data_IF_987533286094
#
_entry.id   IF_987533286094
#
_cell.length_a   1.000
_cell.length_b   1.000
_cell.length_c   1.000
_cell.angle_alpha   90.00
_cell.angle_beta   90.00
_cell.angle_gamma   90.00
#
_symmetry.space_group_name_H-M   'P 1'
#
loop_
_entity.id
_entity.type
_entity.pdbx_description
1 polymer ?
#
# COMPACT_ATOMS: atom_id res chain seq x y z
N UNK A 1 -6.18 7.52 11.13
CA UNK A 1 -4.65 7.93 10.85
C UNK A 1 -3.95 8.43 12.34
N UNK A 2 -4.73 9.60 12.52
CA UNK A 2 -4.14 9.47 13.95
C UNK A 2 -3.93 8.55 14.99
N UNK A 3 -4.47 7.80 15.13
CA UNK A 3 -4.14 6.46 16.11
C UNK A 3 -2.93 5.56 15.66
N UNK A 4 -3.06 5.22 14.51
CA UNK A 4 -1.44 4.96 13.92
C UNK A 4 -0.37 5.84 13.75
N UNK A 5 -0.43 7.41 13.41
CA UNK A 5 1.05 8.07 14.32
C UNK A 5 1.20 7.73 15.01
N UNK A 6 0.13 7.60 16.26
CA UNK A 6 0.52 7.65 17.64
C UNK A 6 1.00 6.22 17.60
N UNK A 7 0.37 5.31 16.99
CA UNK A 7 1.32 3.95 17.67
C UNK A 7 2.58 4.01 17.44
N UNK A 8 2.98 4.48 15.80
CA UNK A 8 4.42 4.30 15.32
C UNK A 8 4.87 5.07 15.96
N UNK A 9 4.94 6.77 16.75
CA UNK A 9 6.05 7.22 17.66
C UNK A 9 5.83 6.66 19.02
N UNK A 10 4.94 5.79 19.48
CA UNK A 10 4.94 5.21 20.19
C UNK A 10 6.31 4.00 20.29
N UNK A 11 5.98 2.95 19.19
CA UNK A 11 6.81 2.37 19.14
C UNK A 11 8.37 2.66 18.43
N UNK A 12 8.62 3.75 18.18
CA UNK A 12 10.08 4.65 17.96
C UNK A 12 10.25 4.96 19.51
N UNK A 13 9.57 5.29 20.49
CA UNK A 13 10.31 5.54 21.88
C UNK A 13 10.28 4.00 22.31
N UNK A 14 9.66 2.90 21.75
CA UNK A 14 9.69 1.77 22.98
C UNK A 14 11.40 0.76 22.30
N UNK A 15 11.27 1.13 20.95
CA UNK A 15 12.98 0.64 20.22
C UNK A 15 13.96 1.35 20.59
N UNK A 16 13.87 2.55 20.74
CA UNK A 16 15.04 3.62 21.97
C UNK A 16 15.12 3.00 22.95
N UNK A 17 14.55 2.85 23.56
CA UNK A 17 14.73 1.96 24.69
C UNK A 17 14.64 0.55 25.09
N UNK A 18 14.75 0.35 23.66
CA UNK A 18 14.93 -1.63 23.28
C UNK A 18 14.47 -2.76 24.02
N UNK A 19 13.04 -2.05 23.84
CA UNK A 19 12.31 -3.34 24.17
C UNK A 19 11.29 -3.53 23.56
N UNK A 20 11.97 -2.88 21.94
CA UNK A 20 11.32 -3.50 20.38
C UNK A 20 12.81 -3.96 19.98
N UNK A 21 13.12 -5.29 20.13
CA UNK A 21 14.43 -5.51 19.23
C UNK A 21 14.02 -6.47 18.05
N UNK A 22 15.56 -6.37 17.03
CA UNK A 22 15.65 -6.49 15.80
C UNK A 22 14.88 -5.43 14.86
N UNK A 23 14.85 -5.77 13.49
CA UNK A 23 13.99 -4.97 12.75
C UNK A 23 13.10 -4.34 13.27
N UNK A 24 12.57 -3.03 13.25
CA UNK A 24 11.08 -2.35 13.37
C UNK A 24 11.01 -1.08 12.17
N UNK A 25 10.10 -1.54 11.47
CA UNK A 25 10.19 -0.53 10.19
C UNK A 25 8.43 0.22 10.31
N UNK A 26 8.69 1.37 10.80
CA UNK A 26 7.66 2.52 10.99
C UNK A 26 6.79 2.57 9.84
N UNK A 27 5.55 2.71 10.09
CA UNK A 27 4.48 3.15 8.93
C UNK A 27 4.31 4.68 8.69
N UNK A 28 4.90 5.48 9.54
CA UNK A 28 4.76 6.67 9.48
C UNK A 28 4.69 7.56 8.27
N UNK A 29 3.80 8.32 7.85
CA UNK A 29 4.27 9.27 6.83
C UNK A 29 3.08 8.39 5.50
N UNK A 30 3.00 6.78 5.63
CA UNK A 30 1.88 6.46 4.61
C UNK A 30 0.80 5.91 5.29
N UNK A 31 0.28 6.16 6.06
CA UNK A 31 -1.21 5.63 6.97
C UNK A 31 -2.32 5.98 6.43
N UNK A 32 -2.40 7.05 5.04
CA UNK A 32 -2.99 7.62 3.57
C UNK A 32 -3.90 6.19 2.97
N UNK A 33 -2.04 5.78 3.03
CA UNK A 33 -2.76 4.24 1.86
C UNK A 33 -3.35 3.50 2.50
N UNK A 34 -3.01 3.04 3.76
CA UNK A 34 -3.67 2.13 4.72
C UNK A 34 -5.24 2.10 5.11
N UNK A 35 -5.35 3.60 5.43
CA UNK A 35 -6.75 3.90 5.47
C UNK A 35 -7.56 4.03 4.11
N UNK A 36 -7.14 4.67 3.22
CA UNK A 36 -7.98 4.45 1.71
C UNK A 36 -7.97 3.07 1.08
N UNK A 37 -7.40 1.96 1.41
CA UNK A 37 -7.17 0.47 0.79
C UNK A 37 -8.39 0.04 1.74
N UNK A 38 -8.23 0.32 3.52
CA UNK A 38 -9.28 -0.41 4.11
C UNK A 38 -10.61 0.28 3.81
N UNK A 39 -10.98 1.82 3.45
CA UNK A 39 -12.42 2.01 3.32
C UNK A 39 -12.97 1.84 1.86
N UNK A 40 -11.82 1.42 0.89
CA UNK A 40 -13.11 0.71 -0.37
C UNK A 40 -12.82 -0.67 -0.46
N UNK A 41 -12.37 -1.74 0.64
CA UNK A 41 -12.24 -3.23 0.14
C UNK A 41 -13.18 -3.70 1.45
N UNK A 42 -13.86 -4.97 1.62
CA UNK A 42 -14.60 -5.61 2.44
C UNK A 42 -13.20 -6.48 3.20
N UNK A 43 -13.69 -6.94 4.19
CA UNK A 43 -13.06 -7.74 5.16
C UNK A 43 -12.83 -9.02 4.52
N UNK A 44 -13.52 -9.56 3.52
CA UNK A 44 -13.30 -11.08 2.36
C UNK A 44 -12.38 -10.45 1.44
N UNK A 45 -12.15 -9.15 1.00
CA UNK A 45 -10.86 -9.32 0.24
C UNK A 45 -9.46 -9.47 1.01
N UNK A 46 -8.79 -9.89 0.30
CA UNK A 46 -7.48 -10.62 0.67
C UNK A 46 -6.26 -9.40 0.24
N UNK A 47 -5.74 -8.84 1.55
CA UNK A 47 -4.38 -8.00 1.59
C UNK A 47 -3.01 -8.67 1.98
N UNK A 48 -2.08 -8.62 1.44
CA UNK A 48 -0.50 -9.30 1.74
C UNK A 48 0.51 -8.30 1.10
N UNK A 49 1.28 -7.80 2.10
CA UNK A 49 2.01 -6.81 2.36
C UNK A 49 3.41 -7.13 2.17
N UNK A 50 4.27 -6.12 2.09
CA UNK A 50 5.77 -5.98 2.52
C UNK A 50 6.16 -6.45 4.44
N UNK A 51 7.29 -5.99 4.84
CA UNK A 51 7.47 -6.00 5.97
C UNK A 51 7.35 -5.05 6.83
N UNK A 52 6.68 -3.69 6.86
CA UNK A 52 5.82 -2.07 6.58
C UNK A 52 4.54 -2.52 6.72
N UNK A 53 4.01 -2.87 7.58
CA UNK A 53 2.88 -3.80 8.35
C UNK A 53 1.99 -3.44 8.91
N UNK A 54 2.20 -2.68 10.11
CA UNK A 54 1.66 -2.22 11.12
C UNK A 54 0.30 -1.83 10.93
N UNK A 55 0.39 -0.67 10.18
CA UNK A 55 -0.82 -0.02 10.04
C UNK A 55 -2.07 -0.86 9.10
N UNK A 56 -1.91 -1.69 8.12
CA UNK A 56 -2.08 -2.50 7.31
C UNK A 56 -3.26 -3.51 8.53
N UNK A 57 -1.87 -4.08 9.41
CA UNK A 57 -2.47 -4.85 10.60
C UNK A 57 -4.05 -4.19 11.40
N UNK A 58 -3.65 -3.14 11.55
CA UNK A 58 -4.67 -1.87 12.23
C UNK A 58 -5.88 -2.12 11.95
N UNK A 59 -5.41 -1.43 10.45
CA UNK A 59 -6.24 -1.51 9.41
C UNK A 59 -7.42 -2.34 9.43
N UNK A 60 -7.06 -3.80 9.08
CA UNK A 60 -7.54 -5.16 9.49
C UNK A 60 -8.50 -5.51 10.72
N UNK A 61 -8.27 -4.49 11.62
CA UNK A 61 -9.23 -4.64 12.78
C UNK A 61 -8.40 -5.76 14.31
N UNK A 62 -7.07 -5.33 13.73
CA UNK A 62 -5.80 -6.03 14.62
C UNK A 62 -6.36 -4.88 15.98
N UNK A 63 -5.82 -5.16 17.17
CA UNK A 63 -5.27 -4.44 18.29
C UNK A 63 -3.86 -3.53 18.54
N UNK A 64 -4.04 -2.80 19.38
CA UNK A 64 -2.95 -1.93 19.83
C UNK A 64 -2.21 -2.82 20.43
N UNK A 65 -3.09 -3.82 21.60
CA UNK A 65 -2.21 -4.47 22.65
C UNK A 65 -1.63 -5.69 21.65
N UNK A 66 -2.18 -6.54 20.74
CA UNK A 66 -1.76 -7.15 20.35
C UNK A 66 -0.44 -6.92 19.37
N UNK A 67 -0.43 -5.54 18.50
CA UNK A 67 0.67 -5.09 17.97
C UNK A 67 1.51 -4.86 18.92
N UNK A 68 1.63 -4.42 20.04
CA UNK A 68 2.67 -4.23 20.73
C UNK A 68 3.57 -5.49 21.32
N UNK A 69 2.74 -6.18 21.43
CA UNK A 69 2.56 -7.47 22.10
C UNK A 69 3.71 -8.24 21.50
N UNK A 70 3.23 -8.19 19.76
CA UNK A 70 3.81 -8.52 18.74
C UNK A 70 5.30 -7.73 18.85
N UNK A 71 5.63 -6.68 18.83
CA UNK A 71 6.82 -6.04 18.18
C UNK A 71 7.58 -6.11 20.00
N UNK A 72 6.78 -6.48 20.91
CA UNK A 72 8.21 -6.87 22.01
C UNK A 72 8.34 -8.13 22.14
N UNK A 73 8.30 -9.40 21.60
CA UNK A 73 7.93 -10.36 21.39
C UNK A 73 7.19 -10.98 22.44
N UNK A 74 6.23 -10.83 22.48
CA UNK A 74 5.13 -11.50 23.57
C UNK A 74 4.16 -12.29 23.59
N UNK A 75 3.80 -13.69 24.03
CA UNK A 75 2.92 -14.49 23.67
C UNK A 75 1.38 -13.55 23.08
N UNK A 76 1.06 -12.53 23.87
CA UNK A 76 -0.35 -11.69 23.64
C UNK A 76 -0.15 -11.54 21.93
N UNK A 77 1.11 -11.21 21.16
CA UNK A 77 0.70 -10.51 20.17
C UNK A 77 0.50 -11.38 18.97
N UNK A 78 -0.25 -10.81 17.89
CA UNK A 78 -1.01 -11.85 16.32
C UNK A 78 -0.31 -12.75 16.27
N UNK A 79 1.23 -13.10 16.37
CA UNK A 79 2.04 -14.50 15.90
C UNK A 79 2.74 -14.86 16.88
N UNK A 80 2.13 -14.66 18.07
CA UNK A 80 2.99 -14.94 19.68
C UNK A 80 3.82 -14.17 20.12
N UNK A 81 4.26 -13.13 19.37
CA UNK A 81 5.72 -12.63 19.73
C UNK A 81 6.90 -13.36 18.90
N UNK A 82 6.57 -14.14 18.13
CA UNK A 82 7.23 -14.78 16.74
C UNK A 82 7.80 -13.67 15.68
N UNK A 83 6.77 -13.13 15.01
CA UNK A 83 7.07 -12.30 14.18
C UNK A 83 7.62 -10.93 14.09
N UNK A 84 7.52 -10.35 14.94
CA UNK A 84 8.08 -8.83 15.38
C UNK A 84 7.59 -8.11 14.68
N UNK A 85 8.42 -7.14 13.99
CA UNK A 85 7.79 -5.33 13.56
C UNK A 85 7.45 -6.35 11.99
N UNK A 86 7.58 -7.76 11.44
CA UNK A 86 7.38 -7.65 9.77
C UNK A 86 6.55 -8.81 9.35
N UNK A 87 5.73 -9.75 10.80
CA UNK A 87 5.13 -10.74 10.23
C UNK A 87 3.78 -10.54 11.00
N UNK A 88 2.96 -9.91 10.76
CA UNK A 88 1.79 -9.64 11.26
C UNK A 88 0.78 -10.25 9.86
N UNK A 89 -0.01 -10.89 11.10
CA UNK A 89 -1.67 -11.38 10.29
C UNK A 89 -2.73 -11.38 11.31
N UNK A 90 -3.58 -11.28 10.25
CA UNK A 90 -4.88 -11.36 10.52
C UNK A 90 -5.42 -12.32 9.69
N UNK A 91 -5.58 -13.48 9.55
CA UNK A 91 -6.23 -14.22 8.51
C UNK A 91 -7.68 -14.12 8.14
N UNK A 92 -8.39 -14.19 9.50
CA UNK A 92 -10.05 -13.40 9.58
C UNK A 92 -10.20 -12.80 9.30
N UNK A 93 -9.75 -11.47 8.66
CA UNK A 93 -9.85 -10.28 8.70
C UNK A 93 -9.39 -10.48 7.10
N UNK A 94 -8.80 -11.22 6.24
CA UNK A 94 -8.39 -11.31 5.27
C UNK A 94 -6.85 -10.69 4.68
N UNK A 95 -6.08 -10.76 5.98
CA UNK A 95 -5.01 -10.56 6.44
C UNK A 95 -3.67 -11.71 6.48
N UNK A 96 -3.12 -11.39 5.18
CA UNK A 96 -2.16 -12.14 4.82
C UNK A 96 -0.77 -12.29 5.25
N UNK A 97 -0.75 -10.98 5.90
CA UNK A 97 0.80 -11.15 6.61
C UNK A 97 1.40 -10.03 5.67
N UNK A 98 2.65 -9.33 6.58
CA UNK A 98 4.04 -8.99 6.38
C UNK A 98 5.19 -9.87 5.90
N UNK A 99 5.87 -9.64 4.70
CA UNK A 99 6.76 -10.46 4.35
C UNK A 99 8.20 -9.61 4.80
N UNK A 100 9.06 -10.33 4.73
CA UNK A 100 10.37 -9.93 4.81
C UNK A 100 11.24 -10.25 3.70
N UNK A 101 10.96 -10.97 2.79
CA UNK A 101 11.49 -11.21 1.74
C UNK A 101 11.07 -10.01 0.89
N UNK A 102 12.03 -9.42 0.24
CA UNK A 102 11.25 -8.09 -0.68
C UNK A 102 10.99 -8.59 -1.88
N UNK A 103 9.66 -7.99 -1.94
CA UNK A 103 9.37 -8.84 -3.44
C UNK A 103 8.20 -10.13 -3.41
N UNK A 104 8.83 -10.90 -2.89
CA UNK A 104 7.96 -12.37 -2.35
C UNK A 104 6.61 -11.94 -2.43
N UNK A 105 5.97 -11.13 -1.49
CA UNK A 105 4.69 -11.08 -1.55
C UNK A 105 3.88 -10.32 -2.70
N UNK A 106 4.59 -10.42 -4.04
CA UNK A 106 3.83 -10.18 -5.12
C UNK A 106 2.92 -11.41 -5.85
N UNK A 107 4.14 -12.38 -6.01
CA UNK A 107 3.50 -13.86 -6.35
C UNK A 107 2.83 -14.50 -5.78
N UNK A 108 2.63 -14.16 -4.14
CA UNK A 108 2.16 -14.86 -3.37
C UNK A 108 0.71 -14.44 -3.07
N UNK A 109 0.94 -13.16 -3.72
CA UNK A 109 -0.93 -12.21 -3.76
C UNK A 109 -1.30 -12.88 -5.32
N UNK A 110 -0.32 -13.02 -5.92
CA UNK A 110 -0.85 -13.84 -6.73
C UNK A 110 -1.88 -15.08 -6.81
N UNK A 111 -0.88 -15.86 -6.21
CA UNK A 111 -1.57 -17.30 -5.23
C UNK A 111 -2.53 -17.44 -4.83
N UNK A 112 -3.18 -16.13 -4.00
CA UNK A 112 -4.31 -15.82 -3.11
C UNK A 112 -5.09 -15.79 -3.93
N UNK A 113 -5.02 -14.86 -5.36
CA UNK A 113 -6.19 -14.52 -6.19
C UNK A 113 -6.59 -15.60 -7.06
N UNK A 114 -5.91 -16.46 -7.58
CA UNK A 114 -5.69 -17.52 -7.97
C UNK A 114 -6.79 -18.85 -7.33
N UNK A 115 -6.39 -19.04 -5.80
CA UNK A 115 -7.46 -19.77 -5.02
C UNK A 115 -8.69 -18.95 -5.34
N UNK A 116 -8.72 -17.51 -5.05
CA UNK A 116 -10.54 -16.97 -5.20
C UNK A 116 -10.81 -17.12 -6.01
N UNK A 117 -10.61 -16.99 -7.39
CA UNK A 117 -10.91 -17.14 -8.98
C UNK A 117 -11.37 -19.11 -9.23
N UNK A 118 -10.41 -19.52 -8.78
CA UNK A 118 -10.56 -21.09 -8.43
C UNK A 118 -11.50 -21.55 -7.58
N UNK A 119 -12.36 -21.01 -6.48
CA UNK A 119 -13.43 -21.23 -5.35
C UNK A 119 -14.41 -20.05 -6.04
N UNK A 120 -14.00 -19.42 -7.12
CA UNK A 120 -15.14 -18.45 -7.60
C UNK A 120 -15.60 -17.75 -6.43
N UNK A 121 -14.95 -17.55 -5.48
CA UNK A 121 -15.43 -16.09 -4.64
C UNK A 121 -14.77 -15.13 -5.59
N UNK A 122 -16.10 -13.97 -5.36
CA UNK A 122 -16.23 -12.32 -5.77
C UNK A 122 -15.80 -11.63 -4.88
N UNK A 123 -14.32 -11.55 -4.38
CA UNK A 123 -13.30 -11.06 -3.96
C UNK A 123 -12.15 -11.20 -4.75
N UNK A 124 -11.59 -9.84 -4.35
CA UNK A 124 -10.18 -9.37 -4.81
C UNK A 124 -9.10 -9.76 -3.87
N UNK A 125 -7.75 -9.58 -4.30
CA UNK A 125 -6.78 -9.65 -3.90
C UNK A 125 -5.39 -8.24 -3.83
N UNK A 126 -5.24 -7.70 -2.83
CA UNK A 126 -4.23 -6.75 -3.03
C UNK A 126 -2.95 -6.86 -2.42
N UNK A 127 -2.01 -6.70 -3.24
CA UNK A 127 -0.36 -7.45 -3.15
C UNK A 127 0.81 -6.11 -2.97
N UNK A 128 0.66 -5.42 -1.87
CA UNK A 128 1.29 -4.30 -1.91
C UNK A 128 3.08 -4.56 -1.55
N UNK A 129 3.82 -3.59 -2.41
CA UNK A 129 5.04 -3.88 -2.24
C UNK A 129 5.54 -2.26 -2.51
N UNK A 130 6.62 -1.80 -2.38
CA UNK A 130 7.44 -0.89 -2.41
C UNK A 130 8.07 -0.69 -4.13
N UNK A 131 8.48 0.94 -3.82
CA UNK A 131 9.27 0.92 -5.20
C UNK A 131 10.63 0.39 -5.49
N UNK A 132 11.62 0.29 -4.20
CA UNK A 132 12.59 -0.95 -4.38
C UNK A 132 12.21 -2.43 -4.90
N UNK A 133 11.19 -2.86 -4.17
CA UNK A 133 10.57 -3.90 -4.67
C UNK A 133 10.44 -4.19 -6.05
N UNK A 134 9.77 -3.33 -6.82
CA UNK A 134 9.25 -2.93 -8.16
C UNK A 134 10.11 -2.73 -9.21
N UNK A 135 11.39 -3.06 -9.07
CA UNK A 135 12.81 -3.51 -9.58
C UNK A 135 13.11 -5.05 -9.53
N UNK A 136 12.46 -5.57 -8.91
CA UNK A 136 12.66 -7.00 -9.30
C UNK A 136 12.25 -8.03 -9.88
N UNK A 137 12.26 -9.07 -10.65
CA UNK A 137 12.03 -9.80 -11.93
C UNK A 137 10.93 -10.46 -11.63
N UNK A 138 10.49 -11.07 -10.37
CA UNK A 138 9.44 -11.82 -10.02
C UNK A 138 7.99 -10.88 -9.76
N UNK A 139 8.04 -9.46 -9.92
CA UNK A 139 6.78 -8.79 -10.15
C UNK A 139 6.82 -9.02 -11.77
N UNK A 140 7.39 -8.68 -13.04
CA UNK A 140 7.19 -9.21 -14.46
C UNK A 140 7.12 -10.84 -14.44
N UNK A 141 7.40 -11.52 -13.69
CA UNK A 141 6.54 -12.93 -13.61
C UNK A 141 4.99 -13.11 -13.17
N UNK A 142 4.94 -12.44 -12.09
CA UNK A 142 3.60 -12.50 -11.06
C UNK A 142 2.67 -11.78 -12.02
N UNK A 143 3.08 -10.72 -12.73
CA UNK A 143 1.98 -9.47 -13.82
C UNK A 143 1.87 -10.53 -14.95
N UNK A 144 2.72 -11.32 -15.53
CA UNK A 144 2.38 -12.11 -16.52
C UNK A 144 1.49 -13.24 -16.27
N UNK A 145 1.84 -13.68 -15.42
CA UNK A 145 0.47 -15.20 -15.08
C UNK A 145 -0.46 -14.66 -14.66
N UNK A 146 -0.18 -13.02 -13.96
CA UNK A 146 -1.82 -12.77 -13.41
C UNK A 146 -2.48 -12.29 -14.61
N UNK A 147 -2.05 -11.96 -15.70
CA UNK A 147 -2.81 -11.03 -17.37
C UNK A 147 -3.10 -12.70 -17.81
N UNK A 148 -2.08 -13.29 -17.71
CA UNK A 148 -2.46 -14.77 -18.96
C UNK A 148 -3.77 -15.42 -17.93
N UNK A 149 -3.77 -15.45 -16.60
CA UNK A 149 -4.78 -15.71 -16.12
C UNK A 149 -5.70 -15.49 -15.28
N UNK A 150 -6.16 -13.58 -16.10
CA UNK A 150 -6.88 -13.35 -15.59
C UNK A 150 -7.62 -13.16 -13.92
N UNK A 151 -6.28 -12.95 -13.11
CA UNK A 151 -6.35 -12.88 -11.60
C UNK A 151 -6.84 -12.18 -11.45
N UNK A 152 -7.96 -12.02 -10.22
CA UNK A 152 -8.54 -10.62 -9.31
C UNK A 152 -7.40 -9.82 -8.55
N UNK A 153 -6.58 -9.49 -9.00
CA UNK A 153 -5.62 -9.11 -8.07
C UNK A 153 -5.35 -7.54 -8.76
N UNK A 154 -4.84 -6.68 -7.54
CA UNK A 154 -4.78 -5.35 -7.60
C UNK A 154 -2.99 -5.18 -7.34
N UNK A 155 -2.13 -4.96 -7.44
CA UNK A 155 -0.98 -4.70 -7.53
C UNK A 155 -0.52 -2.96 -6.91
N UNK A 156 -0.27 -2.82 -5.58
CA UNK A 156 0.41 -1.71 -5.18
C UNK A 156 1.29 -1.46 -4.86
N UNK A 157 2.10 -0.61 -5.85
CA UNK A 157 3.43 0.22 -5.51
C UNK A 157 3.25 1.04 -4.32
N UNK A 158 3.47 1.05 -3.31
CA UNK A 158 3.88 2.27 -2.20
C UNK A 158 4.76 2.76 -2.55
N UNK A 159 5.18 3.70 -3.17
CA UNK A 159 6.35 4.46 -4.23
C UNK A 159 6.23 5.55 -2.79
N UNK A 160 7.34 5.47 -2.03
CA UNK A 160 7.82 6.23 -0.75
C UNK A 160 9.18 7.01 -1.13
N UNK A 161 9.34 6.72 -2.73
CA UNK A 161 10.77 7.54 -3.88
C UNK A 161 12.14 6.70 -2.82
N UNK A 162 12.24 5.84 -1.76
CA UNK A 162 13.82 5.25 -1.65
C UNK A 162 13.26 3.77 -0.65
N UNK A 163 14.09 2.78 -2.08
CA UNK A 163 14.51 1.85 -1.86
C UNK A 163 15.77 1.86 -0.55
N UNK A 164 15.31 1.09 0.81
CA UNK A 164 16.38 1.53 1.72
C UNK A 164 17.04 2.72 1.43
N UNK A 165 18.78 2.85 1.01
CA UNK A 165 19.27 4.98 0.88
C UNK A 165 18.74 5.14 -0.64
N UNK A 166 18.70 4.42 -1.67
CA UNK A 166 18.44 4.06 -2.79
C UNK A 166 17.07 5.10 -3.36
N UNK A 167 17.38 6.29 -3.69
CA UNK A 167 16.35 7.26 -4.62
C UNK A 167 16.33 6.28 -5.80
N UNK A 168 14.62 6.57 -6.13
CA UNK A 168 13.92 6.07 -7.77
C UNK A 168 14.47 5.80 -8.56
N UNK A 169 14.84 6.99 -8.87
CA UNK A 169 15.83 8.03 -9.81
C UNK A 169 16.68 6.99 -10.04
N UNK A 170 17.62 6.74 -9.26
CA UNK A 170 18.57 5.93 -9.27
C UNK A 170 18.44 4.26 -9.24
N UNK A 171 17.45 4.18 -8.98
CA UNK A 171 17.00 2.62 -9.18
C UNK A 171 16.44 2.16 -10.40
N UNK A 172 15.75 3.43 -11.26
CA UNK A 172 14.38 2.28 -12.18
C UNK A 172 15.10 4.16 -13.33
N UNK A 173 15.00 3.45 -14.76
CA UNK A 173 15.37 4.39 -15.51
C UNK A 173 13.75 5.24 -15.88
N UNK A 174 12.62 4.75 -15.24
CA UNK A 174 11.64 4.94 -15.42
C UNK A 174 10.62 4.47 -14.11
N UNK A 175 10.68 5.77 -13.44
CA UNK A 175 10.61 5.38 -11.99
C UNK A 175 8.74 6.07 -11.66
N UNK A 176 7.65 5.57 -13.29
CA UNK A 176 6.25 5.35 -13.55
C UNK A 176 6.24 3.94 -13.10
N UNK A 177 6.13 3.69 -12.14
CA UNK A 177 5.64 2.12 -11.96
C UNK A 177 4.65 1.40 -11.76
N UNK A 178 3.50 2.65 -12.04
CA UNK A 178 2.21 1.83 -12.51
C UNK A 178 1.82 1.91 -14.41
N UNK A 179 3.40 2.63 -14.75
CA UNK A 179 3.56 1.80 -16.54
C UNK A 179 4.21 0.65 -16.58
N UNK A 180 4.72 -0.09 -15.44
CA UNK A 180 4.91 -1.56 -15.79
C UNK A 180 4.51 -2.72 -16.27
N UNK A 181 3.85 -2.82 -16.68
CA UNK A 181 2.61 -3.98 -18.17
C UNK A 181 2.31 -2.84 -19.08
N UNK A 182 3.04 -3.09 -20.40
CA UNK A 182 2.29 -2.65 -21.57
C UNK A 182 0.93 -3.31 -21.88
N UNK A 183 0.73 -4.36 -21.37
CA UNK A 183 -0.46 -4.43 -21.28
C UNK A 183 -1.61 -4.73 -20.08
N UNK A 184 -1.08 -4.25 -19.04
CA UNK A 184 -1.91 -4.33 -17.92
C UNK A 184 -2.27 -2.71 -17.53
N UNK A 185 -3.58 -2.32 -17.21
CA UNK A 185 -3.86 -0.76 -16.87
C UNK A 185 -2.90 -0.74 -15.76
N UNK A 186 -2.30 0.77 -15.47
CA UNK A 186 -1.63 1.01 -14.45
C UNK A 186 -2.33 2.42 -14.10
N UNK A 187 -2.63 2.93 -12.72
CA UNK A 187 -3.24 3.86 -12.14
C UNK A 187 -2.06 4.81 -10.82
N UNK A 188 -1.84 6.22 -11.33
CA UNK A 188 -1.03 6.47 -10.20
C UNK A 188 -2.37 7.64 -9.23
N UNK A 189 -1.88 7.23 -8.58
CA UNK A 189 -2.44 8.39 -7.06
C UNK A 189 -1.66 8.83 -6.57
N UNK A 190 -1.88 10.25 -6.38
CA UNK A 190 -0.96 11.29 -5.86
C UNK A 190 -1.67 11.53 -4.59
N UNK A 191 -1.21 11.19 -3.48
CA UNK A 191 -1.37 11.23 -1.90
C UNK A 191 -1.89 12.95 -1.73
N UNK A 192 -1.54 13.67 -2.79
CA UNK A 192 -1.54 15.58 -2.57
C UNK A 192 -3.09 15.51 -3.00
N UNK A 193 -4.04 14.63 -3.31
CA UNK A 193 -5.16 15.22 -3.83
C UNK A 193 -6.18 15.02 -2.05
N UNK A 194 -7.08 14.93 -2.02
CA UNK A 194 -8.04 15.10 -0.53
C UNK A 194 -8.34 13.28 -0.63
N UNK A 195 -8.24 12.87 0.84
CA UNK A 195 -8.48 11.94 1.14
C UNK A 195 -9.53 11.05 0.46
N UNK A 196 -10.63 11.98 -0.07
CA UNK A 196 -12.10 11.19 -0.88
C UNK A 196 -11.56 10.74 -2.24
N UNK A 197 -10.76 11.81 -2.85
CA UNK A 197 -10.36 11.60 -3.99
C UNK A 197 -9.23 10.01 -4.19
N UNK A 198 -8.62 9.95 -2.79
CA UNK A 198 -8.06 8.65 -2.99
C UNK A 198 -9.05 7.48 -2.40
N UNK A 199 -9.99 7.62 -2.02
CA UNK A 199 -10.95 6.28 -1.78
C UNK A 199 -11.72 6.40 -2.81
N UNK A 200 -11.75 7.24 -3.69
CA UNK A 200 -12.47 6.96 -5.49
C UNK A 200 -11.70 6.47 -6.26
N UNK A 201 -10.61 7.07 -5.97
CA UNK A 201 -9.13 5.80 -7.55
C UNK A 201 -9.56 5.02 -7.04
N UNK A 202 -9.67 4.08 -5.55
CA UNK A 202 -9.49 2.95 -5.13
C UNK A 202 -10.78 2.49 -5.53
N UNK A 203 -11.44 3.16 -5.18
CA UNK A 203 -13.26 2.59 -5.81
C UNK A 203 -13.28 2.02 -6.87
N UNK A 204 -12.70 3.03 -7.72
CA UNK A 204 -12.58 2.66 -9.09
C UNK A 204 -11.94 1.59 -9.36
N UNK A 205 -10.83 1.46 -9.22
CA UNK A 205 -10.15 0.30 -9.56
C UNK A 205 -10.93 -1.21 -9.02
N UNK A 206 -11.73 -1.14 -7.65
CA UNK A 206 -11.97 -2.38 -7.53
C UNK A 206 -13.45 -2.38 -8.34
N UNK A 207 -14.82 -1.22 -8.61
CA UNK A 207 -15.72 -0.96 -9.01
C UNK A 207 -16.01 -1.61 -10.68
N UNK A 208 -14.42 -1.68 -11.19
CA UNK A 208 -14.41 -1.69 -12.53
C UNK A 208 -14.35 -3.31 -12.46
N UNK A 209 -13.59 -3.57 -11.53
CA UNK A 209 -13.96 -5.50 -11.41
C UNK A 209 -14.96 -6.01 -11.07
N UNK A 210 -16.06 -5.71 -10.33
CA UNK A 210 -17.15 -5.94 -9.53
C UNK A 210 -18.38 -5.68 -10.83
N UNK A 211 -18.45 -5.10 -11.85
CA UNK A 211 -19.58 -5.39 -12.79
C UNK A 211 -19.56 -4.43 -13.82
N UNK A 212 -20.05 -4.70 -14.92
CA UNK A 212 -19.98 -4.38 -16.72
C UNK A 212 -19.39 -3.19 -16.76
N UNK A 213 -18.17 -3.16 -17.56
CA UNK A 213 -17.07 -2.16 -17.51
C UNK A 213 -17.85 -0.77 -18.59
N UNK A 214 -18.54 -1.71 -19.60
CA UNK A 214 -19.43 -0.67 -20.40
C UNK A 214 -20.20 0.20 -19.63
N UNK A 215 -20.90 0.08 -18.83
CA UNK A 215 -21.84 1.13 -18.06
C UNK A 215 -20.54 2.00 -17.24
N UNK A 216 -19.73 1.96 -16.61
CA UNK A 216 -18.75 2.21 -16.08
C UNK A 216 -18.06 3.55 -16.67
N UNK A 217 -17.56 3.08 -17.45
CA UNK A 217 -16.36 3.87 -18.57
C UNK A 217 -17.36 4.81 -18.99
N UNK A 218 -18.71 4.72 -19.55
CA UNK A 218 -19.43 6.01 -19.85
C UNK A 218 -19.67 6.58 -19.11
N UNK A 219 -19.82 6.35 -17.49
CA UNK A 219 -20.22 7.27 -16.65
C UNK A 219 -19.17 8.16 -16.05
N UNK A 220 -18.13 6.95 -16.22
CA UNK A 220 -16.57 7.94 -15.96
C UNK A 220 -16.28 8.85 -17.15
N UNK A 221 -16.15 8.36 -17.79
CA UNK A 221 -16.12 9.25 -19.10
C UNK A 221 -16.90 10.58 -19.02
N UNK A 222 -18.18 10.46 -18.56
CA UNK A 222 -18.92 11.65 -18.50
C UNK A 222 -18.47 13.08 -17.47
N UNK A 223 -17.79 11.87 -15.91
CA UNK A 223 -17.45 12.89 -15.22
C UNK A 223 -16.20 13.51 -15.29
N UNK A 224 -15.32 12.67 -16.04
CA UNK A 224 -13.87 13.38 -16.18
C UNK A 224 -13.70 14.35 -17.16
N UNK A 225 -15.02 14.49 -18.17
CA UNK A 225 -14.58 15.69 -19.25
C UNK A 225 -15.15 16.95 -18.27
N UNK A 226 -15.79 17.54 -16.99
CA UNK A 226 -15.97 18.43 -16.22
C UNK A 226 -14.82 18.58 -15.60
N UNK A 227 -13.75 17.66 -15.19
CA UNK A 227 -12.37 17.76 -14.57
C UNK A 227 -11.52 17.54 -15.44
N UNK A 228 -11.13 18.10 -16.82
CA UNK A 228 -10.08 18.36 -17.85
C UNK A 228 -8.84 18.72 -16.71
N UNK A 229 -7.95 18.40 -15.95
CA UNK A 229 -6.51 18.45 -16.08
C UNK A 229 -6.18 17.64 -15.24
N UNK A 230 -5.25 16.53 -15.47
CA UNK A 230 -4.09 15.88 -14.91
C UNK A 230 -4.36 14.62 -14.57
N UNK A 231 -4.32 13.60 -15.28
CA UNK A 231 -3.46 12.28 -14.95
C UNK A 231 -4.60 11.24 -15.22
N UNK A 232 -4.93 10.68 -16.31
CA UNK A 232 -5.64 9.26 -16.07
C UNK A 232 -4.97 9.12 -18.00
N UNK A 233 -4.66 7.99 -18.23
CA UNK A 233 -4.10 7.28 -19.73
C UNK A 233 -4.58 6.01 -19.37
N UNK A 234 -5.80 5.84 -19.72
CA UNK A 234 -6.39 4.44 -19.90
C UNK A 234 -6.23 3.80 -21.29
N UNK A 235 -5.47 2.66 -21.43
CA UNK A 235 -5.24 2.09 -22.48
C UNK A 235 -6.49 1.69 -22.73
N UNK A 236 -7.65 1.95 -24.16
CA UNK A 236 -8.25 0.96 -24.19
C UNK A 236 -8.24 -0.69 -24.70
N UNK A 237 -8.63 -1.11 -23.79
CA UNK A 237 -8.92 -2.84 -23.70
C UNK A 237 -9.93 -3.51 -22.74
N UNK A 238 -10.80 -4.74 -22.92
CA UNK A 238 -11.64 -4.93 -22.96
C UNK A 238 -11.49 -5.56 -21.59
N UNK A 239 -12.23 -6.08 -20.49
CA UNK A 239 -12.03 -6.58 -19.09
C UNK A 239 -10.56 -7.04 -18.90
N UNK A 240 -10.11 -6.20 -17.86
CA UNK A 240 -8.92 -6.84 -17.02
C UNK A 240 -9.37 -6.95 -15.29
N UNK A 241 -8.90 -8.32 -14.71
CA UNK A 241 -8.74 -8.60 -13.66
C UNK A 241 -7.63 -8.26 -12.71
N UNK A 242 -6.47 -7.39 -13.70
CA UNK A 242 -5.28 -7.15 -13.01
C UNK A 242 -5.16 -5.88 -13.23
N UNK A 243 -4.83 -4.65 -11.87
CA UNK A 243 -4.42 -3.47 -11.81
C UNK A 243 -3.10 -3.48 -11.33
N UNK A 244 -2.45 -1.90 -11.78
CA UNK A 244 -1.22 -1.59 -10.91
C UNK A 244 -1.64 -0.25 -10.59
N UNK A 245 -1.62 0.19 -8.69
CA UNK A 245 -1.79 0.96 -8.33
C UNK A 245 -0.81 1.32 -7.62
N UNK A 246 -0.30 2.79 -7.83
CA UNK A 246 1.05 3.39 -7.76
C UNK A 246 0.62 4.72 -6.63
N UNK A 247 0.76 4.17 -5.37
CA UNK A 247 0.77 4.67 -4.60
C UNK A 247 1.80 6.07 -4.17
N UNK A 248 1.76 7.64 -4.70
CA UNK A 248 2.85 8.42 -4.23
C UNK A 248 2.91 8.26 -2.39
N UNK A 249 3.39 8.34 -1.66
CA UNK A 249 3.76 8.55 -0.58
C UNK A 249 4.99 8.95 0.15
N UNK A 250 5.16 9.23 1.18
CA UNK A 250 6.65 9.25 1.93
C UNK A 250 6.76 8.64 3.06
N UNK A 251 7.76 8.10 3.54
CA UNK A 251 8.60 7.71 4.79
C UNK A 251 9.11 9.11 5.47
N UNK A 252 8.41 9.18 6.98
CA UNK A 252 9.14 9.95 7.59
C UNK A 252 10.48 10.18 8.19
N UNK A 253 10.63 8.51 8.89
CA UNK A 253 11.37 7.82 9.48
C UNK A 253 12.59 7.05 8.23
N UNK A 254 13.88 6.80 8.75
CA UNK A 254 14.81 5.67 7.61
C UNK A 254 13.47 4.75 7.33
N UNK A 255 14.57 3.79 6.49
CA UNK A 255 13.73 2.79 6.24
C UNK A 255 13.61 1.49 6.80
N UNK A 256 14.04 1.20 7.97
CA UNK A 256 13.90 0.78 9.59
C UNK A 256 14.56 2.02 10.75
N UNK A 257 14.10 1.16 12.03
CA UNK A 257 14.68 1.88 13.11
C UNK A 257 16.41 2.02 13.08
N UNK A 258 16.57 0.99 12.53
CA UNK A 258 18.08 1.06 12.48
C UNK A 258 18.96 1.95 11.62
N UNK A 259 17.97 2.62 10.53
CA UNK A 259 18.59 3.19 9.38
C UNK A 259 18.32 4.90 10.05
N UNK A 260 19.21 5.87 10.23
CA UNK A 260 18.73 6.84 10.50
C UNK A 260 18.58 7.79 9.38
N UNK A 261 18.55 7.05 8.20
CA UNK A 261 17.58 8.49 7.10
C UNK A 261 18.70 9.42 6.15
N UNK A 262 19.77 9.75 7.22
CA UNK A 262 20.08 11.05 7.05
C UNK A 262 21.27 11.07 6.24
N UNK A 263 21.50 9.70 5.79
CA UNK A 263 22.99 9.87 4.99
C UNK A 263 22.30 9.83 3.33
N UNK A 264 21.30 9.61 3.36
CA UNK A 264 20.81 9.76 1.85
C UNK A 264 19.57 10.96 1.45
N UNK A 265 18.67 11.21 2.70
CA UNK A 265 17.96 12.56 2.78
C UNK A 265 18.52 13.44 3.71
N UNK A 266 17.92 14.82 3.33
CA UNK A 266 18.58 16.28 4.18
C UNK A 266 17.21 16.25 4.96
N UNK A 267 17.14 16.77 6.05
CA UNK A 267 15.94 17.40 7.43
C UNK A 267 15.47 18.32 7.00
N UNK A 268 15.74 18.98 5.67
CA UNK A 268 14.90 19.70 4.98
C UNK A 268 13.83 19.71 4.28
N UNK A 269 14.19 17.79 3.64
CA UNK A 269 13.35 17.89 2.35
C UNK A 269 11.92 17.04 3.55
N UNK A 270 12.68 16.26 4.49
CA UNK A 270 11.35 15.40 5.09
C UNK A 270 10.63 16.48 5.85
N UNK A 271 10.92 17.83 6.71
CA UNK A 271 10.65 18.54 7.02
C UNK A 271 9.35 19.75 6.12
N UNK A 272 9.65 19.72 4.80
CA UNK A 272 9.29 20.22 3.25
C UNK A 272 8.18 19.29 3.47
N UNK A 273 8.10 18.16 2.90
CA UNK A 273 7.24 17.35 2.86
C UNK A 273 6.18 17.23 3.81
N UNK A 274 6.98 16.90 5.57
CA UNK A 274 5.52 17.30 6.63
C UNK A 274 4.86 18.89 6.39
N UNK A 275 5.28 19.93 5.98
CA UNK A 275 4.67 20.63 5.90
C UNK A 275 3.68 20.74 5.02
N UNK A 276 4.25 20.51 3.89
CA UNK A 276 2.72 20.24 2.67
C UNK A 276 1.89 19.52 3.02
N UNK A 277 1.74 18.04 3.78
CA UNK A 277 1.19 17.45 4.37
C UNK A 277 -0.15 17.80 5.43
N UNK A 278 0.83 19.06 6.30
CA UNK A 278 -0.04 19.88 7.54
C UNK A 278 -0.79 20.85 6.71
N UNK A 279 -0.31 21.67 5.77
CA UNK A 279 -1.27 22.34 4.97
C UNK A 279 -2.63 21.65 4.48
N UNK A 280 -2.76 20.67 3.78
CA UNK A 280 -3.76 20.16 3.81
C UNK A 280 -4.64 19.22 4.35
N UNK A 281 -4.11 19.68 5.77
CA UNK A 281 -4.77 19.05 6.88
C UNK A 281 -5.62 20.20 7.44
N UNK A 282 -5.25 21.35 6.64
CA UNK A 282 -6.11 22.63 7.39
C UNK A 282 -7.16 22.82 6.43
N UNK A 283 -7.35 22.53 5.59
CA UNK A 283 -8.49 22.43 4.17
C UNK A 283 -9.40 21.29 4.54
N UNK A 284 -9.18 20.06 5.22
CA UNK A 284 -9.89 19.19 5.42
C UNK A 284 -10.39 19.69 6.70
N UNK A 285 -10.29 20.12 7.57
CA UNK A 285 -10.60 20.82 8.74
C UNK A 285 -11.67 22.09 8.60
N UNK A 286 -11.93 22.57 7.65
CA UNK A 286 -12.26 23.53 7.15
C UNK A 286 -13.33 23.36 6.46
N UNK A 287 -13.75 21.71 5.95
CA UNK A 287 -14.75 21.22 5.00
C UNK A 287 -15.59 19.92 5.85
N UNK A 288 -15.39 20.17 7.09
CA UNK A 288 -15.92 18.93 7.93
C UNK A 288 -16.55 20.33 9.11
N UNK A 289 -17.95 20.22 9.50
CA UNK A 289 -18.50 20.43 10.09
C UNK A 289 -18.15 19.78 12.02
#
# INVERSE_FOLDING_TARGET
MSLMRRMEIAADSLYKSKLIRGFCHLYDGQEAVAIGLEAAITKKDAIITAYRDHCIYLARGGSLVESFAELMGRRAGCSKGKGGSMHFYKKESGFFGGHGIVGAQVPLGCGLAFAQRYLKEGTVTFALYGDGAANQGQLFEALNISALWDLPVILVCENNHYGMGTAEWRAAKSPAYYKRGDYVPGLKVRWMKSFFDFIKDVAIAMWVEMKDMKQAIVSLQGQMKAHRENVYEFSNKESYFLYILEMDTYRYHGHSMSDPGSTYRTRDEITGVRQAFGADRKEVKAVLP
#
